data_IF_801162775696
#
_entry.id   IF_801162775696
#
_cell.length_a   1.000
_cell.length_b   1.000
_cell.length_c   1.000
_cell.angle_alpha   90.00
_cell.angle_beta   90.00
_cell.angle_gamma   90.00
#
_symmetry.space_group_name_H-M   'P 1'
#
loop_
_entity.id
_entity.type
_entity.pdbx_description
1 polymer ?
#
# COMPACT_ATOMS: atom_id res chain seq x y z
N UNK A 1 30.59 -57.45 -14.76
CA UNK A 1 29.32 -57.02 -14.65
C UNK A 1 28.92 -55.87 -13.74
N UNK A 2 28.28 -54.74 -13.71
CA UNK A 2 28.21 -53.81 -13.15
C UNK A 2 26.51 -53.91 -12.69
N UNK A 3 26.76 -54.07 -10.83
CA UNK A 3 25.88 -53.47 -9.93
C UNK A 3 25.32 -52.55 -10.48
N UNK A 4 23.88 -52.59 -10.33
CA UNK A 4 23.08 -50.70 -10.03
C UNK A 4 23.43 -50.26 -9.12
N UNK A 5 24.07 -49.30 -9.05
CA UNK A 5 24.00 -47.96 -7.62
C UNK A 5 22.50 -48.04 -7.88
N UNK A 6 21.87 -48.24 -6.21
CA UNK A 6 20.28 -48.05 -5.92
C UNK A 6 20.71 -46.26 -5.38
N UNK A 7 20.57 -45.42 -5.84
CA UNK A 7 21.11 -43.68 -5.26
C UNK A 7 19.79 -43.80 -4.34
N UNK A 8 19.93 -44.40 -3.21
CA UNK A 8 18.92 -43.80 -2.13
C UNK A 8 18.82 -42.33 -2.12
N UNK A 9 18.03 -41.45 -2.51
CA UNK A 9 17.81 -40.46 -2.01
C UNK A 9 18.37 -39.55 -0.87
N UNK A 10 20.10 -38.97 -0.60
CA UNK A 10 20.98 -38.78 0.12
C UNK A 10 19.93 -37.75 1.48
N UNK A 11 18.73 -37.36 0.87
CA UNK A 11 18.11 -36.57 1.61
C UNK A 11 17.45 -37.35 3.13
N UNK A 12 16.65 -38.77 2.30
CA UNK A 12 16.11 -39.70 3.40
C UNK A 12 17.12 -40.01 4.62
N UNK A 13 18.28 -40.45 3.97
CA UNK A 13 19.44 -40.73 5.14
C UNK A 13 20.05 -39.53 6.32
N UNK A 14 19.37 -38.22 5.95
CA UNK A 14 19.43 -37.22 6.28
C UNK A 14 18.90 -36.71 7.38
N UNK A 15 17.58 -36.85 7.20
CA UNK A 15 16.46 -36.93 7.65
C UNK A 15 15.64 -38.10 8.77
N UNK A 16 16.38 -38.85 8.43
CA UNK A 16 15.85 -40.29 9.08
C UNK A 16 16.65 -40.78 10.66
N UNK A 17 17.19 -39.83 11.14
CA UNK A 17 17.47 -39.54 12.77
C UNK A 17 16.34 -39.22 13.86
N UNK A 18 15.30 -39.16 13.22
CA UNK A 18 14.07 -38.75 14.05
C UNK A 18 12.43 -39.20 13.86
N UNK A 19 12.30 -39.88 12.77
CA UNK A 19 11.07 -40.25 12.54
C UNK A 19 10.78 -41.39 11.63
N UNK A 20 11.35 -42.14 11.44
CA UNK A 20 11.18 -43.61 11.32
C UNK A 20 11.37 -44.72 12.70
N UNK A 21 10.48 -45.17 12.79
CA UNK A 21 10.64 -46.64 14.14
C UNK A 21 11.51 -47.66 13.32
N UNK A 22 12.39 -47.62 13.40
CA UNK A 22 13.58 -48.79 12.53
C UNK A 22 12.95 -50.38 12.51
N UNK A 23 11.68 -50.26 13.91
CA UNK A 23 11.74 -51.43 14.32
C UNK A 23 9.85 -51.91 13.25
N UNK A 24 9.22 -50.73 12.44
CA UNK A 24 8.37 -51.63 11.65
C UNK A 24 8.55 -51.40 10.08
N UNK A 25 8.63 -52.67 9.44
CA UNK A 25 8.98 -52.72 7.86
C UNK A 25 8.10 -52.28 7.09
N UNK A 26 8.51 -50.99 6.60
CA UNK A 26 8.26 -50.60 5.24
C UNK A 26 6.76 -51.72 4.25
N UNK A 27 5.81 -51.45 4.20
CA UNK A 27 5.04 -52.16 3.36
C UNK A 27 4.25 -51.63 1.84
N UNK A 28 5.12 -50.74 1.42
CA UNK A 28 4.28 -49.86 0.06
C UNK A 28 5.44 -49.22 -0.22
N UNK A 29 5.94 -49.38 -1.72
CA UNK A 29 7.69 -48.41 -2.15
C UNK A 29 6.30 -48.23 -3.44
N UNK A 30 6.96 -46.58 -3.37
CA UNK A 30 6.41 -45.30 -4.59
C UNK A 30 7.40 -45.24 -5.13
N UNK A 31 7.57 -45.54 -6.83
CA UNK A 31 8.16 -45.28 -7.44
C UNK A 31 8.28 -43.65 -8.64
N UNK A 32 8.76 -42.55 -8.30
CA UNK A 32 8.19 -41.29 -8.72
C UNK A 32 9.38 -41.10 -9.64
N UNK A 33 9.25 -41.23 -11.07
CA UNK A 33 10.49 -40.99 -12.02
C UNK A 33 11.94 -42.17 -11.90
N UNK A 34 12.89 -41.81 -11.34
CA UNK A 34 13.98 -42.48 -10.92
C UNK A 34 14.11 -42.68 -9.63
N UNK A 35 13.45 -42.12 -8.63
CA UNK A 35 13.80 -42.03 -7.06
C UNK A 35 12.43 -43.21 -6.55
N UNK A 36 12.66 -43.87 -5.55
CA UNK A 36 12.26 -45.08 -4.97
C UNK A 36 11.91 -44.31 -4.00
N UNK A 37 10.61 -44.59 -2.75
CA UNK A 37 10.28 -44.02 -1.53
C UNK A 37 9.66 -45.05 -0.87
N UNK A 38 10.41 -46.01 0.35
CA UNK A 38 10.05 -47.35 1.24
C UNK A 38 9.19 -46.34 2.14
N UNK A 39 8.03 -46.80 2.02
CA UNK A 39 6.97 -45.90 2.95
C UNK A 39 5.98 -46.80 3.68
N UNK A 40 5.15 -46.44 4.46
CA UNK A 40 4.05 -47.20 5.16
C UNK A 40 2.17 -47.07 4.75
N UNK A 41 1.86 -47.95 4.17
CA UNK A 41 0.41 -47.92 3.73
C UNK A 41 -0.43 -46.97 4.39
N UNK A 42 -0.55 -47.46 5.90
CA UNK A 42 -1.11 -46.61 6.84
C UNK A 42 -1.06 -44.88 6.62
N UNK A 43 -0.01 -44.51 6.85
CA UNK A 43 0.58 -43.17 6.56
C UNK A 43 0.02 -42.38 5.46
N UNK A 44 0.28 -43.53 4.23
CA UNK A 44 -0.41 -42.65 3.31
C UNK A 44 -1.86 -42.57 2.73
N UNK A 45 -2.00 -43.93 3.15
CA UNK A 45 -4.00 -43.87 3.10
C UNK A 45 -4.49 -43.16 3.94
N UNK A 46 -4.07 -43.06 5.30
CA UNK A 46 -4.68 -41.40 5.69
C UNK A 46 -4.93 -41.03 5.42
N UNK A 47 -4.35 -40.14 4.50
CA UNK A 47 -4.20 -38.53 3.97
C UNK A 47 -4.11 -38.46 2.18
N UNK A 48 -4.42 -39.57 1.94
CA UNK A 48 -4.22 -39.46 0.31
C UNK A 48 -5.23 -40.70 -0.08
N UNK A 49 -6.63 -40.34 -0.38
CA UNK A 49 -8.01 -41.05 -1.40
C UNK A 49 -7.08 -41.67 -2.80
N UNK A 50 -6.30 -41.19 -3.29
CA UNK A 50 -5.93 -41.44 -4.74
C UNK A 50 -4.69 -43.08 -4.43
N UNK A 51 -4.41 -42.46 -3.40
CA UNK A 51 -2.58 -43.69 -2.87
C UNK A 51 -4.20 -44.85 -2.26
N UNK A 52 -4.95 -44.88 -1.64
CA UNK A 52 -5.86 -45.43 -0.78
C UNK A 52 -6.45 -46.58 -2.17
N UNK A 53 -7.31 -45.21 -3.22
CA UNK A 53 -7.71 -46.80 -4.47
C UNK A 53 -6.60 -47.51 -5.14
N UNK A 54 -5.45 -47.33 -5.27
CA UNK A 54 -4.29 -47.76 -6.23
C UNK A 54 -3.85 -49.28 -5.38
N UNK A 55 -4.14 -48.96 -4.13
CA UNK A 55 -3.34 -50.37 -2.91
C UNK A 55 -4.91 -50.75 -3.19
N UNK A 56 -6.50 -50.44 -2.92
CA UNK A 56 -7.38 -51.65 -3.21
C UNK A 56 -7.59 -52.27 -4.16
N UNK A 57 -7.41 -51.69 -5.49
CA UNK A 57 -7.20 -52.13 -6.60
C UNK A 57 -5.92 -53.44 -6.81
N UNK A 58 -4.90 -53.26 -5.79
CA UNK A 58 -3.56 -53.98 -5.88
C UNK A 58 -3.72 -55.99 -5.24
N UNK A 59 -3.58 -56.36 -5.73
CA UNK A 59 -3.62 -57.88 -4.74
C UNK A 59 -2.58 -58.21 -3.82
N UNK A 60 -3.67 -58.87 -2.81
CA UNK A 60 -2.78 -58.56 -1.84
C UNK A 60 -1.83 -59.70 -1.80
N UNK A 61 -0.97 -59.82 -2.60
CA UNK A 61 0.34 -61.33 -2.04
C UNK A 61 1.76 -60.39 -2.07
N UNK A 62 2.06 -59.63 -2.46
CA UNK A 62 3.54 -58.91 -2.37
C UNK A 62 3.41 -57.51 -1.53
N UNK A 63 4.91 -56.85 -1.90
CA UNK A 63 5.09 -55.43 -1.25
C UNK A 63 4.43 -54.47 -2.16
N UNK A 64 3.14 -53.68 -1.71
CA UNK A 64 2.69 -52.89 -2.78
C UNK A 64 3.41 -51.80 -3.55
N UNK A 65 3.74 -51.74 -5.12
CA UNK A 65 4.25 -51.10 -5.20
C UNK A 65 3.47 -49.87 -6.43
N UNK A 66 3.72 -48.73 -6.29
CA UNK A 66 3.26 -47.41 -7.08
C UNK A 66 4.10 -46.64 -7.64
N UNK A 67 3.55 -46.53 -8.86
CA UNK A 67 4.12 -46.18 -10.37
C UNK A 67 3.59 -44.25 -9.95
N UNK A 68 3.95 -43.44 -9.76
CA UNK A 68 3.51 -41.98 -9.96
C UNK A 68 4.46 -41.05 -10.86
N UNK A 69 4.54 -41.56 -11.95
CA UNK A 69 5.24 -40.61 -13.02
C UNK A 69 4.71 -39.62 -13.49
N UNK A 70 3.62 -38.90 -13.23
CA UNK A 70 2.48 -37.70 -13.64
C UNK A 70 2.35 -37.13 -12.74
N UNK A 71 3.03 -37.29 -11.46
CA UNK A 71 2.41 -36.37 -10.20
C UNK A 71 3.60 -34.70 -10.18
N UNK A 72 2.88 -33.77 -10.35
CA UNK A 72 3.14 -32.34 -10.39
C UNK A 72 4.75 -32.38 -9.53
N UNK A 73 5.50 -31.64 -9.97
CA UNK A 73 6.61 -31.34 -9.60
C UNK A 73 7.64 -32.67 -9.35
N UNK A 74 7.38 -33.96 -9.44
CA UNK A 74 7.90 -34.82 -9.69
C UNK A 74 8.44 -35.48 -8.07
N UNK A 75 9.45 -35.70 -8.16
CA UNK A 75 10.17 -36.48 -6.72
C UNK A 75 10.51 -35.63 -5.63
N UNK A 76 10.86 -34.36 -5.83
CA UNK A 76 11.26 -33.48 -4.86
C UNK A 76 9.47 -32.61 -3.97
N UNK A 77 8.65 -32.32 -4.54
CA UNK A 77 7.32 -32.54 -4.46
C UNK A 77 6.61 -33.98 -3.62
N UNK A 78 6.84 -34.86 -4.08
CA UNK A 78 6.31 -36.16 -3.33
C UNK A 78 6.63 -36.17 -2.43
N UNK A 79 8.39 -36.08 -1.86
CA UNK A 79 8.83 -36.31 -0.98
C UNK A 79 8.16 -35.25 0.53
N UNK A 80 7.93 -34.12 -0.02
CA UNK A 80 7.16 -33.09 0.92
C UNK A 80 6.08 -33.31 1.38
N UNK A 81 5.11 -33.85 0.27
CA UNK A 81 3.50 -34.74 0.11
C UNK A 81 3.99 -35.68 1.37
N UNK A 82 4.99 -36.94 0.96
CA UNK A 82 4.89 -37.82 2.34
C UNK A 82 5.88 -37.59 3.54
N UNK A 83 6.16 -36.63 3.49
CA UNK A 83 6.70 -35.61 5.04
C UNK A 83 5.16 -35.68 5.51
N UNK A 84 4.35 -34.46 5.10
CA UNK A 84 2.93 -34.57 5.40
C UNK A 84 2.00 -35.15 5.79
N UNK A 85 2.08 -36.93 4.98
CA UNK A 85 1.49 -37.66 5.57
C UNK A 85 1.90 -38.46 6.84
N UNK A 86 3.44 -38.16 7.42
CA UNK A 86 3.81 -38.10 8.58
C UNK A 86 3.32 -37.51 9.22
N UNK A 87 3.16 -36.47 9.46
CA UNK A 87 2.92 -35.11 10.20
C UNK A 87 4.37 -34.57 10.83
N UNK A 88 5.14 -35.23 9.75
CA UNK A 88 6.26 -34.30 9.51
C UNK A 88 5.98 -32.75 9.15
N UNK A 89 6.48 -31.72 9.86
CA UNK A 89 6.42 -30.31 9.34
C UNK A 89 7.61 -29.88 8.63
N UNK A 90 7.17 -29.29 7.30
CA UNK A 90 8.21 -28.50 6.34
C UNK A 90 7.51 -27.21 6.12
N UNK A 91 8.32 -26.68 5.41
CA UNK A 91 7.99 -25.17 4.87
C UNK A 91 7.33 -25.26 3.53
N UNK A 92 5.80 -24.67 3.69
CA UNK A 92 4.82 -24.03 2.45
C UNK A 92 5.76 -22.70 2.26
N UNK A 93 5.95 -22.70 0.69
CA UNK A 93 6.38 -20.91 0.35
C UNK A 93 6.51 -20.70 -0.67
N UNK A 94 6.13 -19.59 -1.15
CA UNK A 94 5.88 -18.68 -2.49
C UNK A 94 6.20 -19.38 -3.33
N UNK A 95 7.28 -20.29 -3.51
CA UNK A 95 8.02 -21.12 -4.25
C UNK A 95 7.40 -22.41 -4.71
N UNK A 96 6.81 -22.95 -4.00
CA UNK A 96 6.90 -24.50 -3.72
C UNK A 96 5.12 -24.70 -3.84
N UNK A 97 4.30 -23.84 -3.63
CA UNK A 97 2.88 -23.31 -2.91
C UNK A 97 1.73 -24.17 -4.09
N UNK A 98 2.15 -23.71 -5.13
CA UNK A 98 1.55 -23.60 -6.53
C UNK A 98 1.84 -25.61 -6.82
N UNK A 99 3.14 -25.84 -7.04
CA UNK A 99 3.20 -26.57 -7.30
C UNK A 99 2.58 -28.17 -5.70
N UNK A 100 2.53 -27.45 -5.29
CA UNK A 100 2.34 -28.76 -3.81
C UNK A 100 0.83 -28.55 -3.51
N UNK A 101 -0.22 -27.66 -4.51
CA UNK A 101 -1.88 -27.37 -4.57
C UNK A 101 -1.84 -28.37 -5.48
N UNK A 102 -1.07 -28.71 -6.89
CA UNK A 102 -1.41 -29.45 -8.03
C UNK A 102 -1.03 -30.86 -7.27
N UNK A 103 -0.01 -31.02 -7.04
CA UNK A 103 0.12 -32.92 -6.40
C UNK A 103 -0.92 -33.05 -5.05
N UNK A 104 -1.19 -32.62 -4.54
CA UNK A 104 -2.38 -32.42 -3.60
C UNK A 104 -4.00 -32.79 -4.08
N UNK A 105 -3.86 -32.19 -5.07
CA UNK A 105 -4.93 -32.38 -5.69
C UNK A 105 -4.55 -33.97 -6.68
N UNK A 106 -3.74 -33.82 -7.39
CA UNK A 106 -3.50 -34.81 -7.93
C UNK A 106 -3.68 -36.65 -6.95
N UNK A 107 -3.01 -36.42 -5.92
CA UNK A 107 -3.04 -37.15 -4.85
C UNK A 107 -4.47 -37.44 -4.18
N UNK A 108 -5.71 -36.39 -4.12
CA UNK A 108 -6.77 -36.17 -3.69
C UNK A 108 -6.42 -36.49 -1.92
N UNK A 109 -5.67 -35.33 -1.70
CA UNK A 109 -5.33 -35.01 -0.32
C UNK A 109 -6.26 -33.69 -0.15
N UNK A 110 -7.64 -33.82 -0.58
CA UNK A 110 -8.23 -32.99 -0.31
C UNK A 110 -9.04 -32.60 1.13
N UNK A 111 -9.68 -31.37 1.76
CA UNK A 111 -10.21 -31.71 2.95
C UNK A 111 -11.24 -32.30 3.03
N UNK A 112 -12.44 -32.75 2.11
CA UNK A 112 -13.48 -33.56 1.64
C UNK A 112 -12.76 -35.22 2.30
N UNK A 113 -12.05 -35.41 2.20
CA UNK A 113 -11.32 -37.08 2.22
C UNK A 113 -10.44 -36.77 3.63
N UNK A 114 -10.02 -35.68 4.72
CA UNK A 114 -9.45 -35.50 5.23
C UNK A 114 -9.54 -34.08 5.98
N UNK A 115 -9.91 -34.04 7.21
CA UNK A 115 -9.60 -31.87 7.56
C UNK A 115 -8.20 -31.88 7.38
N UNK A 116 -8.24 -30.94 7.10
CA UNK A 116 -6.69 -29.66 7.26
C UNK A 116 -5.98 -31.03 6.54
N UNK A 117 -6.02 -31.00 4.65
CA UNK A 117 -5.60 -31.74 4.39
C UNK A 117 -4.22 -30.96 3.89
N UNK A 118 -3.52 -31.37 2.80
CA UNK A 118 -2.46 -30.58 2.02
C UNK A 118 -3.11 -29.61 1.30
N UNK A 119 -4.20 -29.98 0.54
CA UNK A 119 -4.78 -29.08 -0.28
C UNK A 119 -5.38 -27.91 0.40
N UNK A 120 -6.21 -28.07 1.75
CA UNK A 120 -6.67 -26.47 2.33
C UNK A 120 -5.36 -26.00 2.67
N UNK A 121 -4.81 -26.68 3.18
CA UNK A 121 -3.42 -25.75 3.70
C UNK A 121 -2.88 -24.90 2.62
N UNK A 122 -2.30 -25.56 1.43
CA UNK A 122 -2.39 -24.79 0.43
C UNK A 122 -2.93 -24.04 0.02
N UNK A 123 -4.31 -24.16 -0.48
CA UNK A 123 -5.09 -23.47 -0.54
C UNK A 123 -5.40 -21.86 -0.12
N UNK A 124 -5.45 -22.41 1.75
CA UNK A 124 -5.24 -21.33 2.59
C UNK A 124 -4.07 -20.12 2.48
N UNK A 125 -2.72 -21.29 2.37
CA UNK A 125 -1.41 -19.88 1.78
C UNK A 125 -1.82 -18.73 0.62
N UNK A 126 -2.14 -19.86 -0.07
CA UNK A 126 -2.92 -18.93 -1.69
C UNK A 126 -3.87 -17.62 -1.35
N UNK A 127 -4.70 -17.81 -0.81
CA UNK A 127 -5.60 -17.49 -0.29
C UNK A 127 -5.43 -16.17 0.26
N UNK A 128 -4.48 -16.20 1.66
CA UNK A 128 -4.11 -15.17 2.10
C UNK A 128 -2.74 -14.57 1.46
N UNK A 129 -2.39 -14.58 0.52
CA UNK A 129 -1.36 -14.20 -0.24
C UNK A 129 -2.38 -13.80 -1.50
N UNK A 130 -3.17 -13.91 -1.96
CA UNK A 130 -3.67 -12.86 -2.61
C UNK A 130 -4.68 -12.40 -2.82
N UNK A 131 -5.31 -12.36 -1.23
CA UNK A 131 -5.59 -11.50 -0.22
C UNK A 131 -4.84 -10.44 0.25
N UNK A 132 -3.65 -10.39 0.28
CA UNK A 132 -2.64 -9.27 0.55
C UNK A 132 -2.48 -8.58 -0.58
N UNK A 133 -2.02 -9.52 -1.63
CA UNK A 133 -2.17 -8.53 -2.93
C UNK A 133 -3.55 -7.66 -3.41
N UNK A 134 -4.58 -8.47 -3.04
CA UNK A 134 -5.66 -7.62 -3.17
C UNK A 134 -6.30 -6.47 -2.38
N UNK A 135 -5.87 -6.89 -1.12
CA UNK A 135 -5.92 -5.76 -0.29
C UNK A 135 -4.48 -4.45 -0.64
N UNK A 136 -4.11 -4.78 -0.82
CA UNK A 136 -2.77 -3.57 -1.51
C UNK A 136 -3.18 -3.18 -2.31
N UNK A 137 -3.56 -3.69 -3.36
CA UNK A 137 -3.89 -2.93 -4.57
C UNK A 137 -5.46 -2.13 -4.33
N UNK A 138 -6.33 -2.76 -3.25
CA UNK A 138 -7.67 -2.15 -3.22
C UNK A 138 -7.47 -0.69 -2.85
N UNK A 139 -6.17 -0.63 -1.13
CA UNK A 139 -5.53 0.09 -0.74
C UNK A 139 -4.66 1.75 -1.91
N UNK A 140 -4.55 0.96 -2.97
CA UNK A 140 -3.96 1.62 -3.74
C UNK A 140 -4.62 1.95 -4.91
N UNK A 141 -6.02 1.50 -5.12
CA UNK A 141 -6.86 1.69 -6.08
C UNK A 141 -8.07 2.47 -5.61
N UNK A 142 -8.52 2.72 -4.62
CA UNK A 142 -9.71 2.74 -3.98
C UNK A 142 -9.36 4.51 -3.97
N UNK A 143 -8.44 4.92 -3.34
CA UNK A 143 -8.14 6.69 -3.22
C UNK A 143 -8.02 7.06 -4.59
N UNK A 144 -7.78 6.72 -5.56
CA UNK A 144 -7.59 7.15 -6.89
C UNK A 144 -8.92 6.77 -7.78
N UNK A 145 -9.91 6.44 -7.07
CA UNK A 145 -11.08 6.15 -7.59
C UNK A 145 -12.02 6.87 -7.01
N UNK A 146 -11.61 7.61 -5.50
CA UNK A 146 -13.00 7.56 -5.46
C UNK A 146 -12.65 9.49 -5.26
N UNK A 147 -11.26 9.80 -5.87
CA UNK A 147 -10.21 10.87 -5.96
C UNK A 147 -11.34 11.07 -7.65
N UNK A 148 -11.61 10.15 -8.26
CA UNK A 148 -12.52 10.08 -9.34
C UNK A 148 -13.86 10.79 -9.54
N UNK A 149 -14.64 10.32 -8.48
CA UNK A 149 -16.29 10.10 -7.86
C UNK A 149 -16.38 11.25 -7.30
N UNK A 150 -15.50 11.94 -6.64
CA UNK A 150 -15.83 13.39 -5.60
C UNK A 150 -15.13 14.38 -6.96
N UNK A 151 -15.63 15.45 -7.20
CA UNK A 151 -15.52 16.65 -8.43
C UNK A 151 -14.35 17.44 -7.77
N UNK A 152 -13.37 18.33 -7.82
CA UNK A 152 -12.16 18.34 -7.97
C UNK A 152 -12.56 19.79 -7.33
N UNK A 153 -14.11 20.30 -6.99
CA UNK A 153 -14.54 21.33 -6.58
C UNK A 153 -14.91 21.26 -5.46
N UNK A 154 -15.76 19.96 -5.18
CA UNK A 154 -15.64 19.61 -3.40
C UNK A 154 -14.64 19.42 -2.61
N UNK A 155 -13.77 19.05 -2.80
CA UNK A 155 -12.47 18.43 -2.28
C UNK A 155 -11.53 20.28 -1.41
N UNK A 156 -11.73 20.32 0.00
CA UNK A 156 -11.18 21.17 0.58
C UNK A 156 -9.73 21.40 0.63
N UNK A 157 -9.31 19.69 0.99
CA UNK A 157 -7.88 19.27 1.34
C UNK A 157 -7.93 18.17 0.21
N UNK A 158 -6.04 17.62 -0.19
CA UNK A 158 -5.87 16.85 -0.73
C UNK A 158 -5.00 16.20 -0.50
N UNK A 159 -4.84 16.24 1.00
CA UNK A 159 -3.83 15.35 1.72
C UNK A 159 -3.85 13.96 1.50
N UNK A 160 -4.81 13.08 1.60
CA UNK A 160 -5.10 11.97 1.47
C UNK A 160 -5.17 11.58 0.03
N UNK A 161 -5.24 12.03 -0.66
CA UNK A 161 -4.87 12.07 -2.28
C UNK A 161 -3.62 11.76 -2.72
N UNK A 162 -2.77 12.87 -1.67
CA UNK A 162 -1.14 12.75 -1.88
C UNK A 162 -0.64 11.83 -1.17
N UNK A 163 -1.01 10.91 -0.32
CA UNK A 163 -0.71 10.55 0.70
C UNK A 163 -0.86 8.90 -0.55
N UNK A 164 -2.26 8.88 -1.21
CA UNK A 164 -2.41 7.37 -2.03
C UNK A 164 -1.19 7.06 -2.68
N UNK A 165 -0.91 8.71 -3.36
CA UNK A 165 -0.61 8.84 -4.78
C UNK A 165 1.14 8.24 -4.68
N UNK A 166 1.75 8.63 -3.38
CA UNK A 166 2.97 8.56 -2.65
C UNK A 166 3.36 6.96 -2.80
N UNK A 167 2.15 6.68 -1.95
CA UNK A 167 2.53 5.12 -1.54
C UNK A 167 2.03 4.16 -3.20
N UNK A 168 1.26 4.72 -3.87
CA UNK A 168 1.34 4.52 -5.44
C UNK A 168 2.56 4.20 -5.96
N UNK A 169 2.88 5.40 -6.09
CA UNK A 169 4.59 5.92 -6.88
C UNK A 169 5.64 4.87 -5.98
N UNK A 170 5.80 4.45 -5.02
CA UNK A 170 6.31 4.07 -3.75
C UNK A 170 6.14 2.52 -4.25
N UNK A 171 5.36 1.82 -4.46
CA UNK A 171 4.68 0.28 -4.79
C UNK A 171 5.54 0.50 -6.24
N UNK A 172 5.49 1.21 -7.59
CA UNK A 172 5.17 1.10 -8.82
C UNK A 172 6.89 1.73 -9.21
N UNK A 173 7.99 1.25 -8.78
CA UNK A 173 8.93 2.25 -9.28
C UNK A 173 9.66 1.95 -10.35
N UNK A 174 8.59 1.03 -11.40
CA UNK A 174 9.27 1.37 -13.03
C UNK A 174 7.85 1.68 -13.58
N UNK A 175 7.13 2.53 -13.33
CA UNK A 175 6.29 3.49 -13.84
C UNK A 175 7.16 4.75 -14.84
N UNK A 176 6.97 4.74 -16.37
CA UNK A 176 6.99 5.73 -17.02
C UNK A 176 6.40 7.07 -16.89
N UNK A 177 7.09 8.24 -16.94
CA UNK A 177 7.19 9.37 -17.44
C UNK A 177 4.94 9.33 -17.46
N UNK A 178 4.86 9.24 -17.98
CA UNK A 178 3.39 9.63 -18.36
C UNK A 178 2.30 8.81 -17.67
N UNK A 179 3.03 7.68 -16.89
CA UNK A 179 1.55 7.04 -16.18
C UNK A 179 2.18 7.71 -14.79
N UNK A 180 3.08 8.02 -14.76
CA UNK A 180 3.13 9.07 -13.41
C UNK A 180 2.91 10.32 -13.48
N UNK A 181 2.54 10.80 -14.52
CA UNK A 181 1.83 12.19 -14.71
C UNK A 181 0.26 12.17 -14.55
N UNK A 182 -0.27 10.90 -15.70
CA UNK A 182 -2.00 10.76 -15.14
C UNK A 182 -2.02 10.23 -13.97
N UNK A 183 -1.07 9.51 -13.05
CA UNK A 183 -1.82 8.85 -11.36
C UNK A 183 -1.54 10.14 -10.21
N UNK A 184 -0.43 11.47 -10.90
CA UNK A 184 -0.92 12.54 -9.89
C UNK A 184 -1.61 13.32 -10.34
N UNK A 185 -1.89 13.31 -11.18
CA UNK A 185 -3.39 14.61 -11.96
C UNK A 185 -4.53 14.52 -11.58
N UNK A 186 -4.82 13.60 -10.78
CA UNK A 186 -6.31 13.40 -9.50
C UNK A 186 -5.56 14.26 -8.71
N UNK A 187 -4.80 14.62 -7.93
CA UNK A 187 -4.77 15.74 -7.09
C UNK A 187 -4.51 16.92 -7.49
N UNK A 188 -4.80 18.31 -6.80
CA UNK A 188 -4.51 19.68 -6.81
C UNK A 188 -3.31 19.79 -6.04
N UNK A 189 -2.16 20.03 -6.29
CA UNK A 189 -0.74 20.34 -5.62
C UNK A 189 -1.04 21.59 -4.41
N UNK A 190 -2.11 22.53 -4.90
CA UNK A 190 -2.17 23.76 -4.20
C UNK A 190 -3.64 23.52 -3.26
N UNK A 191 -4.17 22.46 -2.99
CA UNK A 191 -5.21 22.03 -2.22
C UNK A 191 -4.36 21.23 -0.91
N UNK A 192 -2.90 20.89 -1.10
CA UNK A 192 -2.07 20.19 0.03
C UNK A 192 -2.22 20.87 1.58
N UNK A 193 -1.73 20.65 2.67
CA UNK A 193 -1.68 21.08 3.77
C UNK A 193 -0.23 21.30 2.97
N UNK A 194 0.71 22.12 4.42
CA UNK A 194 2.04 22.19 4.49
C UNK A 194 3.22 21.28 5.01
N UNK A 195 2.29 20.74 5.57
CA UNK A 195 2.99 19.36 6.23
C UNK A 195 2.87 18.42 4.79
N UNK A 196 2.10 17.73 4.43
CA UNK A 196 1.79 17.45 2.73
C UNK A 196 2.77 18.21 1.84
N UNK A 197 3.18 19.80 1.40
CA UNK A 197 3.21 19.85 0.76
C UNK A 197 5.41 19.91 0.97
N UNK A 198 5.80 19.81 2.10
CA UNK A 198 7.06 19.93 2.39
C UNK A 198 6.91 18.39 1.98
N UNK A 199 6.92 17.49 2.27
CA UNK A 199 6.91 15.57 1.84
C UNK A 199 6.77 15.68 0.25
N UNK A 200 6.10 16.58 -0.10
CA UNK A 200 6.37 16.25 -1.68
C UNK A 200 7.23 17.15 -2.52
N UNK A 201 7.76 17.80 -1.93
CA UNK A 201 8.63 18.94 -2.01
C UNK A 201 10.16 18.41 -2.21
N UNK A 202 10.11 16.99 -1.15
CA UNK A 202 11.54 16.32 -1.21
C UNK A 202 11.16 14.75 -1.93
N UNK A 203 10.05 14.46 -2.57
CA UNK A 203 9.63 13.43 -2.92
C UNK A 203 9.94 13.43 -4.91
N UNK A 204 11.07 12.23 -5.16
CA UNK A 204 11.93 12.16 -6.15
C UNK A 204 10.87 11.08 -7.47
N UNK A 205 10.12 11.20 -6.99
CA UNK A 205 9.35 10.13 -7.90
C UNK A 205 7.82 10.93 -7.98
N UNK A 206 7.47 12.10 -7.60
CA UNK A 206 6.72 13.19 -8.35
C UNK A 206 7.08 14.09 -9.45
N UNK A 207 6.29 14.34 -10.33
CA UNK A 207 6.43 15.03 -11.93
C UNK A 207 7.11 16.47 -11.16
N UNK A 208 7.94 16.84 -12.17
CA UNK A 208 8.85 18.30 -11.44
C UNK A 208 7.89 19.25 -11.32
N UNK A 209 6.20 19.18 -12.46
CA UNK A 209 5.66 20.26 -12.24
C UNK A 209 4.69 20.06 -10.60
N UNK A 210 4.69 19.48 -10.16
CA UNK A 210 3.89 19.10 -8.72
C UNK A 210 5.05 19.66 -7.68
N UNK A 211 6.42 19.25 -7.67
CA UNK A 211 7.06 19.52 -6.93
C UNK A 211 7.26 21.10 -6.94
N UNK A 212 7.33 21.96 -8.08
CA UNK A 212 6.98 23.09 -8.39
C UNK A 212 6.42 23.76 -7.62
N UNK A 213 4.94 23.13 -7.47
CA UNK A 213 4.08 24.16 -7.38
C UNK A 213 3.81 23.77 -5.74
N UNK A 214 4.18 22.74 -4.46
CA UNK A 214 4.42 22.22 -3.57
C UNK A 214 5.98 23.69 -2.68
N UNK A 215 6.61 23.38 -3.46
CA UNK A 215 7.88 24.25 -3.08
C UNK A 215 7.78 26.31 -3.41
N UNK A 216 6.82 26.64 -4.50
CA UNK A 216 6.63 27.84 -4.54
C UNK A 216 4.90 28.60 -3.87
N UNK A 217 4.34 27.73 -3.50
CA UNK A 217 2.92 27.52 -3.21
C UNK A 217 2.01 29.33 -2.55
N UNK A 218 2.85 29.55 -1.39
CA UNK A 218 3.39 30.46 -1.02
C UNK A 218 3.48 32.26 -2.07
N UNK A 219 4.38 32.33 -3.01
CA UNK A 219 4.84 32.83 -3.61
C UNK A 219 3.54 32.83 -4.95
N UNK A 220 3.54 31.94 -5.45
CA UNK A 220 2.00 31.88 -6.30
C UNK A 220 0.58 32.36 -5.65
N UNK A 221 0.11 32.04 -4.22
CA UNK A 221 -0.83 32.51 -3.62
C UNK A 221 -0.54 34.07 -3.19
N UNK A 222 0.35 34.81 -3.07
CA UNK A 222 0.61 36.37 -2.63
C UNK A 222 0.22 36.88 -4.27
N UNK A 223 0.57 36.51 -5.45
CA UNK A 223 0.48 36.85 -6.49
C UNK A 223 -1.24 36.68 -7.06
N UNK A 224 -1.75 35.83 -6.52
CA UNK A 224 -3.12 35.37 -6.76
C UNK A 224 -4.26 36.29 -6.03
N UNK A 225 -3.86 37.45 -5.17
CA UNK A 225 -4.49 38.07 -4.38
C UNK A 225 -5.40 37.26 -3.66
N UNK A 226 -5.11 36.06 -2.99
CA UNK A 226 -6.29 35.09 -2.60
C UNK A 226 -6.73 35.11 -1.04
N UNK A 227 -5.55 36.05 -0.62
CA UNK A 227 -5.66 36.52 1.00
C UNK A 227 -6.85 37.39 1.26
N UNK A 228 -6.77 38.69 0.11
CA UNK A 228 -7.92 39.45 -0.01
C UNK A 228 -9.37 39.31 0.57
N UNK A 229 -9.95 37.71 -0.01
CA UNK A 229 -11.06 36.88 -0.19
C UNK A 229 -11.36 36.36 0.37
N UNK A 230 -10.38 35.41 1.53
CA UNK A 230 -10.68 34.75 2.28
C UNK A 230 -11.02 35.14 3.75
N UNK A 231 -9.94 36.30 3.71
CA UNK A 231 -10.15 37.44 5.05
C UNK A 231 -11.29 37.98 5.10
N UNK A 232 -11.83 38.63 3.65
CA UNK A 232 -13.39 39.12 3.36
C UNK A 232 -14.43 38.49 3.99
N UNK A 233 -14.27 36.94 3.68
CA UNK A 233 -15.39 36.12 4.21
C UNK A 233 -15.64 35.59 5.20
N UNK A 234 -14.64 35.89 6.14
CA UNK A 234 -14.47 35.47 7.41
C UNK A 234 -14.71 36.79 8.08
N UNK A 235 -14.45 38.04 7.82
CA UNK A 235 -15.22 39.45 8.59
C UNK A 235 -16.35 39.49 8.31
N UNK A 236 -16.80 39.33 7.11
CA UNK A 236 -18.30 39.61 6.71
C UNK A 236 -18.97 38.66 7.92
N UNK A 237 -18.80 37.47 7.97
CA UNK A 237 -19.48 36.58 8.64
C UNK A 237 -19.37 36.66 9.73
N UNK A 238 -18.41 36.79 10.56
CA UNK A 238 -17.97 37.37 11.89
C UNK A 238 -18.85 38.91 11.99
N UNK A 239 -18.87 39.84 11.55
CA UNK A 239 -20.08 40.77 11.28
C UNK A 239 -21.63 40.15 11.24
N UNK A 240 -22.13 39.36 10.86
CA UNK A 240 -23.58 39.04 10.33
C UNK A 240 -23.46 38.19 12.32
N UNK A 241 -22.76 37.38 12.22
CA UNK A 241 -22.81 36.63 13.80
C UNK A 241 -23.15 37.83 15.11
N UNK A 242 -22.18 38.73 15.09
CA UNK A 242 -22.57 39.98 15.99
C UNK A 242 -23.85 40.62 16.00
N UNK A 243 -24.62 40.64 14.92
CA UNK A 243 -26.23 41.30 14.56
C UNK A 243 -26.76 39.96 15.30
N UNK A 244 -26.63 39.15 14.49
CA UNK A 244 -27.54 37.63 15.41
C UNK A 244 -27.39 37.94 16.47
N UNK A 245 -26.62 37.93 17.27
CA UNK A 245 -26.65 37.90 18.85
C UNK A 245 -26.91 39.04 19.66
N UNK A 246 -27.36 40.10 18.95
CA UNK A 246 -27.93 41.47 19.43
C UNK A 246 -29.36 41.83 19.36
N UNK A 247 -30.01 40.50 18.92
CA UNK A 247 -31.62 40.56 19.01
C UNK A 247 -31.88 39.50 19.64
N UNK A 248 -31.49 38.33 20.94
CA UNK A 248 -31.61 37.03 21.30
C UNK A 248 -32.04 37.49 22.82
N UNK A 249 -31.94 39.38 22.89
CA UNK A 249 -32.24 39.20 24.84
C UNK A 249 -32.89 40.37 24.73
N UNK A 250 -34.33 40.20 24.36
CA UNK A 250 -35.79 40.51 25.27
C UNK A 250 -36.92 40.31 25.30
N UNK A 251 -37.25 38.87 25.94
CA UNK A 251 -38.88 39.77 26.78
C UNK A 251 -39.10 38.10 27.19
N UNK A 252 -39.32 38.34 28.58
CA UNK A 252 -39.83 37.73 29.08
C UNK A 252 -40.58 38.76 30.42
N UNK A 253 -41.59 38.62 30.04
CA UNK A 253 -42.95 39.67 30.44
C UNK A 253 -43.30 39.85 31.85
N UNK A 254 -44.17 40.74 32.65
CA UNK A 254 -43.92 41.81 33.25
C UNK A 254 -44.75 42.79 34.31
N UNK A 255 -44.26 43.10 35.20
CA UNK A 255 -44.89 44.52 35.87
C UNK A 255 -44.31 44.99 37.20
N UNK A 256 -44.36 45.82 37.57
CA UNK A 256 -44.17 47.33 38.36
C UNK A 256 -43.69 48.36 38.16
N UNK A 257 -45.11 49.22 38.81
CA UNK A 257 -44.80 50.87 38.77
C UNK A 257 -43.39 51.45 39.07
N UNK A 258 -43.42 53.05 38.99
CA UNK A 258 -42.71 53.44 39.94
C UNK A 258 -41.55 54.65 39.13
N UNK A 259 -41.91 56.11 39.32
CA UNK A 259 -41.31 57.27 39.37
C UNK A 259 -40.22 57.61 39.00
N UNK A 260 -39.61 58.32 38.16
CA UNK A 260 -38.61 59.91 37.93
C UNK A 260 -37.12 59.07 38.05
N UNK A 261 -36.84 60.14 37.53
CA UNK A 261 -35.38 60.82 37.76
C UNK A 261 -33.81 60.52 37.15
N UNK A 262 -32.66 61.25 36.99
CA UNK A 262 -31.70 61.56 36.70
C UNK A 262 -30.43 60.43 36.25
N UNK A 263 -29.73 60.82 35.38
CA UNK A 263 -28.29 61.15 35.45
C UNK A 263 -26.90 59.60 34.83
N UNK A 264 -25.97 59.79 33.97
CA UNK A 264 -24.80 58.72 33.18
C UNK A 264 -23.76 58.90 34.81
N UNK A 265 -23.37 58.03 34.34
CA UNK A 265 -22.31 57.52 33.28
C UNK A 265 -21.14 55.69 33.02
N UNK A 266 -20.50 56.50 32.14
CA UNK A 266 -19.29 55.55 31.58
C UNK A 266 -18.87 54.07 31.16
N UNK A 267 -18.55 54.30 29.64
CA UNK A 267 -17.99 53.31 29.24
C UNK A 267 -16.34 53.16 30.11
N UNK A 268 -15.54 51.52 29.76
CA UNK A 268 -14.45 51.13 30.30
C UNK A 268 -13.65 50.85 29.28
N UNK A 269 -12.74 51.72 29.12
CA UNK A 269 -11.59 51.03 28.37
C UNK A 269 -10.11 50.12 28.86
N UNK A 270 -9.80 49.06 28.78
CA UNK A 270 -8.68 48.59 28.57
C UNK A 270 -8.36 47.12 28.12
N UNK A 271 -7.62 46.88 27.28
CA UNK A 271 -6.17 47.16 27.51
C UNK A 271 -5.47 47.74 25.76
N UNK A 272 -4.60 48.17 26.03
CA UNK A 272 -3.52 47.95 25.05
C UNK A 272 -1.96 47.61 25.66
N UNK A 273 -1.09 46.90 24.57
CA UNK A 273 0.38 46.53 25.13
C UNK A 273 0.87 45.21 25.06
N UNK A 274 1.27 44.40 24.25
CA UNK A 274 2.44 43.82 24.39
C UNK A 274 2.46 43.96 23.02
N UNK A 275 3.42 44.96 22.16
CA UNK A 275 4.52 45.26 21.21
C UNK A 275 5.64 45.42 21.81
N UNK A 276 6.48 44.55 21.73
CA UNK A 276 7.76 44.56 22.02
C UNK A 276 8.91 43.80 22.07
N UNK A 277 9.33 42.23 21.23
CA UNK A 277 9.80 40.93 21.58
C UNK A 277 9.96 40.39 20.06
N UNK A 278 9.41 40.96 18.77
CA UNK A 278 10.02 40.34 17.55
C UNK A 278 10.44 41.68 16.42
N UNK A 279 11.15 42.20 16.98
CA UNK A 279 11.79 43.16 16.22
C UNK A 279 13.51 42.67 15.72
N UNK A 280 13.83 41.85 16.69
CA UNK A 280 15.13 41.25 16.71
C UNK A 280 15.47 40.07 15.80
N UNK A 281 14.94 40.00 14.81
CA UNK A 281 14.89 38.53 14.48
C UNK A 281 15.10 38.45 12.36
N UNK A 282 15.38 39.88 12.42
CA UNK A 282 15.52 40.35 10.47
C UNK A 282 17.47 40.31 10.41
N UNK A 283 17.54 39.14 9.99
CA UNK A 283 18.82 39.01 9.97
C UNK A 283 19.65 40.34 8.31
N UNK A 284 18.59 40.47 7.72
CA UNK A 284 18.83 41.82 6.64
C UNK A 284 18.75 43.03 7.03
N UNK A 285 19.06 43.72 8.04
CA UNK A 285 18.67 44.81 8.38
C UNK A 285 20.16 45.94 8.92
N UNK A 286 21.55 45.37 8.01
CA UNK A 286 22.52 45.99 8.19
C UNK A 286 23.05 45.85 7.04
N UNK A 287 22.89 46.88 6.03
CA UNK A 287 24.57 46.47 4.55
C UNK A 287 23.77 47.71 3.91
N UNK A 288 23.76 49.14 4.22
CA UNK A 288 24.10 50.05 2.56
C UNK A 288 25.36 50.26 2.40
N UNK A 289 25.92 49.61 1.45
CA UNK A 289 27.04 50.79 0.41
C UNK A 289 27.63 50.22 -0.32
N UNK A 290 27.94 51.33 -1.61
CA UNK A 290 29.18 50.71 -2.45
C UNK A 290 29.29 49.64 -3.68
N UNK A 291 28.36 49.84 -5.17
CA UNK A 291 28.86 49.55 -6.65
C UNK A 291 28.48 50.25 -7.49
N UNK A 292 29.14 51.73 -7.73
CA UNK A 292 28.89 52.50 -8.75
C UNK A 292 30.43 52.00 -8.91
N UNK A 293 30.37 51.22 -9.76
CA UNK A 293 31.30 51.11 -10.90
C UNK A 293 31.45 49.76 -11.44
N UNK A 294 31.12 49.24 -12.54
CA UNK A 294 31.44 48.11 -13.51
C UNK A 294 30.11 48.10 -14.77
N UNK A 295 30.95 48.09 -16.05
CA UNK A 295 30.86 48.76 -16.96
C UNK A 295 30.06 47.88 -18.01
N UNK A 296 29.38 48.33 -18.68
CA UNK A 296 28.61 47.83 -20.02
C UNK A 296 29.61 47.04 -20.67
N UNK A 297 28.54 45.74 -20.43
CA UNK A 297 29.47 44.60 -21.82
C UNK A 297 27.82 44.26 -22.47
N UNK A 298 27.45 45.00 -23.70
CA UNK A 298 26.95 44.10 -24.67
C UNK A 298 27.23 43.11 -25.35
N UNK A 299 25.98 41.88 -24.91
CA UNK A 299 25.74 40.75 -25.47
C UNK A 299 24.54 40.71 -26.24
N UNK A 300 24.36 40.39 -27.77
CA UNK A 300 23.57 40.12 -28.82
C UNK A 300 22.85 39.35 -28.30
N UNK A 301 21.36 40.28 -28.94
CA UNK A 301 20.27 39.64 -28.76
C UNK A 301 19.63 39.06 -30.50
N UNK A 302 19.82 37.86 -30.63
CA UNK A 302 19.82 37.62 -31.98
C UNK A 302 18.42 36.60 -31.93
N UNK A 303 17.10 37.83 -32.17
CA UNK A 303 15.79 36.82 -32.16
C UNK A 303 15.88 35.67 -33.18
N UNK A 304 14.77 34.42 -33.17
CA UNK A 304 15.05 33.74 -34.10
C UNK A 304 13.66 33.99 -34.86
N UNK A 305 14.05 33.51 -36.13
CA UNK A 305 13.05 33.86 -37.57
C UNK A 305 11.85 32.98 -37.76
N UNK A 306 11.03 33.62 -37.93
CA UNK A 306 9.58 33.02 -38.00
C UNK A 306 9.34 32.28 -39.47
N UNK A 307 9.33 31.41 -40.05
CA UNK A 307 9.10 30.38 -40.83
C UNK A 307 7.48 30.13 -41.41
N UNK A 308 7.62 31.06 -42.12
CA UNK A 308 5.81 30.90 -42.94
C UNK A 308 5.96 30.09 -44.04
N UNK A 309 4.59 29.07 -43.31
CA UNK A 309 4.30 28.18 -44.49
C UNK A 309 2.98 28.77 -45.60
N UNK A 310 3.39 28.82 -46.55
CA UNK A 310 2.36 28.58 -47.88
C UNK A 310 1.42 27.47 -47.91
N UNK A 311 0.63 27.06 -48.01
CA UNK A 311 -0.51 26.29 -48.48
C UNK A 311 -0.51 26.51 -49.77
N UNK A 312 -0.30 25.23 -50.65
CA UNK A 312 -1.25 25.02 -52.02
C UNK A 312 -1.27 24.09 -52.06
#
# INVERSE_FOLDING_TARGET
MATPNNRLSLAMERTGQWVFSQDIPTDVIVEVGETIFSLHKFMLVAKSNYIRKLILESNEGELTRIYLSDIPGGPSIFEKTAKFCYGVNFEITVHNVAVLRCAAEFLQMTDQYCENNLAGRTEEFLIVFSLGLVSIVYILLTPLRIATLIPKSARKIDDDLYRAVDIYLKAHPKLDEIEREKVCSVMDPLKLSYEARVHASQNKRLPVQIVLHALYYDQLRLRSGAEEREVATEKNQLQMDVTLNKNTNNDANPQGHGTTSSATPKKATFFSSVSKTLGKLNPFRNGSKDTTHLEDASVDLTKPRRRRFSMS
#
